data_IF_960905528644
#
_entry.id   IF_960905528644
#
_cell.length_a   1.000
_cell.length_b   1.000
_cell.length_c   1.000
_cell.angle_alpha   90.00
_cell.angle_beta   90.00
_cell.angle_gamma   90.00
#
_symmetry.space_group_name_H-M   'P 1'
#
loop_
_entity.id
_entity.type
_entity.pdbx_description
1 polymer ?
#
# COMPACT_ATOMS: atom_id res chain seq x y z
N UNK A 1 -25.46 -14.41 -1.26
CA UNK A 1 -25.34 -13.30 -1.73
C UNK A 1 -26.03 -11.76 -1.64
N UNK A 2 -27.02 -11.98 -0.36
CA UNK A 2 -27.62 -11.03 0.01
C UNK A 2 -27.15 -10.56 1.51
N UNK A 3 -26.04 -10.85 2.40
CA UNK A 3 -25.52 -10.44 3.17
C UNK A 3 -24.22 -9.49 2.97
N UNK A 4 -23.73 -10.09 2.18
CA UNK A 4 -22.58 -8.97 1.97
C UNK A 4 -22.88 -7.73 1.40
N UNK A 5 -23.88 -7.68 0.23
CA UNK A 5 -24.59 -6.49 0.23
C UNK A 5 -24.98 -5.34 0.94
N UNK A 6 -26.00 -5.59 1.92
CA UNK A 6 -25.97 -4.83 3.05
C UNK A 6 -25.29 -4.62 3.84
N UNK A 7 -23.47 -5.47 4.53
CA UNK A 7 -22.26 -4.55 5.15
C UNK A 7 -21.42 -3.59 4.27
N UNK A 8 -21.92 -3.84 3.09
CA UNK A 8 -21.28 -3.00 2.04
C UNK A 8 -21.99 -1.94 1.82
N UNK A 9 -23.48 -1.46 1.82
CA UNK A 9 -24.21 -0.69 1.93
C UNK A 9 -24.13 0.37 3.23
N UNK A 10 -24.03 -0.38 4.44
CA UNK A 10 -24.16 -0.09 5.79
C UNK A 10 -23.02 0.62 5.99
N UNK A 11 -21.60 0.03 5.25
CA UNK A 11 -20.25 1.39 5.10
C UNK A 11 -20.59 2.07 4.50
N UNK A 12 -21.23 2.45 3.31
CA UNK A 12 -21.57 3.66 3.02
C UNK A 12 -22.43 4.76 3.29
N UNK A 13 -23.16 4.53 4.39
CA UNK A 13 -23.65 5.13 4.66
C UNK A 13 -24.17 5.85 6.08
N UNK A 14 -23.02 6.48 6.91
CA UNK A 14 -22.71 6.83 7.38
C UNK A 14 -22.40 8.70 6.83
N UNK A 15 -23.60 9.42 7.54
CA UNK A 15 -23.38 10.79 7.14
C UNK A 15 -22.00 11.61 8.05
N UNK A 16 -20.94 11.25 8.07
CA UNK A 16 -19.85 11.76 8.50
C UNK A 16 -18.87 12.56 7.43
N UNK A 17 -19.01 13.75 7.40
CA UNK A 17 -18.16 14.99 6.55
C UNK A 17 -16.92 13.91 5.53
N UNK A 18 -16.80 13.84 4.42
CA UNK A 18 -15.60 13.57 3.82
C UNK A 18 -14.30 13.79 4.53
N UNK A 19 -14.26 14.64 5.87
CA UNK A 19 -13.36 15.47 6.40
C UNK A 19 -12.96 14.24 7.44
N UNK A 20 -14.05 13.64 8.22
CA UNK A 20 -14.09 13.19 9.40
C UNK A 20 -13.78 11.28 9.27
N UNK A 21 -13.59 10.56 7.84
CA UNK A 21 -13.18 9.12 7.51
C UNK A 21 -11.93 9.82 7.28
N UNK A 22 -11.45 10.96 7.09
CA UNK A 22 -9.70 11.08 6.89
C UNK A 22 -8.88 10.95 8.09
N UNK A 23 -9.69 11.83 9.23
CA UNK A 23 -9.09 11.85 10.69
C UNK A 23 -9.20 11.09 11.18
N UNK A 24 -9.33 9.37 11.33
CA UNK A 24 -9.38 8.20 11.78
C UNK A 24 -8.52 7.55 11.35
N UNK A 25 -7.37 7.79 10.33
CA UNK A 25 -6.37 7.39 9.65
C UNK A 25 -4.53 8.37 10.09
N UNK A 26 -4.82 9.26 11.20
CA UNK A 26 -4.18 10.35 11.27
C UNK A 26 -2.77 10.35 12.07
N UNK A 27 -2.06 9.14 12.17
CA UNK A 27 -0.77 8.86 12.80
C UNK A 27 -0.36 9.00 11.20
N UNK A 28 0.44 9.66 10.47
CA UNK A 28 0.94 10.50 9.45
C UNK A 28 0.39 9.76 8.09
N UNK A 29 -0.98 9.79 8.22
CA UNK A 29 -1.61 9.97 6.28
C UNK A 29 -2.29 11.05 6.48
N UNK A 30 -1.35 12.02 5.79
CA UNK A 30 -2.08 12.61 4.64
C UNK A 30 -2.59 14.11 5.30
N UNK A 31 -1.69 15.08 5.85
CA UNK A 31 -2.42 16.26 6.47
C UNK A 31 -2.82 17.11 5.50
N UNK A 32 -3.87 18.09 5.57
CA UNK A 32 -4.02 18.91 4.34
C UNK A 32 -3.15 19.43 3.54
N UNK A 33 -1.87 19.85 4.34
CA UNK A 33 -0.49 20.24 3.98
C UNK A 33 0.13 19.42 3.46
N UNK A 34 0.48 18.19 3.58
CA UNK A 34 1.42 16.84 2.90
C UNK A 34 0.33 16.91 1.33
N UNK A 35 -0.93 16.77 1.49
CA UNK A 35 -1.97 16.42 0.25
C UNK A 35 -1.70 17.30 -0.80
N UNK A 36 -1.80 18.70 -0.01
CA UNK A 36 -1.45 19.75 -1.10
C UNK A 36 -0.37 19.77 -1.43
N UNK A 37 0.87 19.63 -0.64
CA UNK A 37 2.23 19.33 -1.45
C UNK A 37 2.28 18.09 -2.04
N UNK A 38 1.35 17.22 -1.89
CA UNK A 38 1.48 15.94 -3.07
C UNK A 38 0.99 16.30 -4.47
N UNK A 39 -0.05 17.36 -4.40
CA UNK A 39 -0.79 17.46 -5.57
C UNK A 39 0.40 18.40 -6.33
N UNK A 40 0.73 19.60 -5.66
CA UNK A 40 1.76 20.67 -6.08
C UNK A 40 3.30 19.99 -6.58
N UNK A 41 3.68 18.68 -6.15
CA UNK A 41 5.02 18.62 -6.54
C UNK A 41 5.15 17.04 -7.39
N UNK A 42 4.33 16.20 -7.39
CA UNK A 42 4.18 15.55 -8.16
C UNK A 42 3.80 15.16 -9.53
N UNK A 43 5.15 14.72 -10.66
CA UNK A 43 5.45 14.91 -12.20
C UNK A 43 4.62 13.56 -12.35
N UNK A 44 3.33 13.76 -13.11
CA UNK A 44 3.06 12.46 -13.53
C UNK A 44 3.66 11.87 -15.08
N UNK A 45 3.97 10.68 -14.39
CA UNK A 45 4.87 9.19 -15.33
C UNK A 45 3.89 8.67 -16.02
N UNK A 46 4.04 8.30 -17.11
CA UNK A 46 3.55 7.33 -18.14
C UNK A 46 4.57 5.78 -18.30
N UNK A 47 4.30 4.53 -17.94
CA UNK A 47 4.91 3.49 -18.77
C UNK A 47 4.38 2.69 -19.17
N UNK A 48 4.60 2.47 -20.75
CA UNK A 48 4.03 1.69 -21.75
C UNK A 48 4.49 0.47 -21.05
N UNK A 49 3.63 -1.00 -20.93
CA UNK A 49 4.46 -2.30 -21.25
C UNK A 49 3.25 -2.71 -22.46
N UNK A 50 3.38 -3.37 -23.67
CA UNK A 50 2.50 -4.27 -24.38
C UNK A 50 1.29 -2.92 -24.33
N UNK A 51 0.32 -2.89 -24.78
CA UNK A 51 -1.25 -2.54 -24.56
C UNK A 51 -1.37 -1.72 -23.63
N UNK A 52 -0.43 -2.04 -22.44
CA UNK A 52 -1.27 -1.07 -21.20
C UNK A 52 -0.18 -0.14 -20.68
N UNK A 53 -1.29 1.02 -20.79
CA UNK A 53 -0.51 2.08 -20.03
C UNK A 53 -0.16 2.38 -18.05
N UNK A 54 0.42 2.40 -17.77
CA UNK A 54 0.71 2.60 -16.08
C UNK A 54 0.93 4.21 -16.05
N UNK A 55 -0.03 4.73 -15.25
CA UNK A 55 -0.08 6.35 -14.83
C UNK A 55 0.63 6.10 -13.33
N UNK A 56 1.48 7.33 -13.51
CA UNK A 56 2.18 7.58 -11.87
C UNK A 56 2.73 8.61 -11.60
N UNK A 57 2.99 8.92 -10.11
CA UNK A 57 3.15 10.46 -10.05
C UNK A 57 4.48 9.81 -9.20
N UNK A 58 5.40 10.61 -9.81
CA UNK A 58 7.28 10.91 -9.50
C UNK A 58 7.43 11.64 -8.51
N UNK A 59 7.72 11.83 -7.36
CA UNK A 59 8.12 12.99 -6.95
C UNK A 59 10.09 12.61 -6.45
N UNK A 60 10.73 13.55 -6.90
CA UNK A 60 12.38 13.86 -7.38
C UNK A 60 12.61 14.41 -6.16
N UNK A 61 13.96 13.44 -5.60
CA UNK A 61 15.14 13.61 -4.32
C UNK A 61 16.32 13.75 -5.31
N UNK A 62 17.57 14.36 -4.96
CA UNK A 62 18.98 14.66 -5.33
C UNK A 62 19.48 13.34 -5.29
N UNK A 63 19.12 12.38 -4.14
CA UNK A 63 19.63 10.86 -3.81
C UNK A 63 19.10 10.06 -5.37
N UNK A 64 19.59 8.58 -4.54
CA UNK A 64 19.69 7.34 -6.32
C UNK A 64 18.94 6.66 -5.64
N UNK A 65 18.38 6.43 -4.62
CA UNK A 65 17.55 5.41 -3.77
C UNK A 65 16.06 5.92 -4.18
N UNK A 66 14.88 4.81 -4.61
CA UNK A 66 13.35 4.88 -5.06
C UNK A 66 12.95 4.36 -3.77
N UNK A 67 11.92 5.19 -3.89
CA UNK A 67 10.43 3.80 -2.83
C UNK A 67 9.34 4.07 -3.91
N UNK A 68 8.96 2.67 -3.99
CA UNK A 68 7.44 2.41 -5.06
C UNK A 68 6.89 2.35 -3.88
N UNK A 69 5.37 3.28 -3.60
CA UNK A 69 4.42 3.15 -3.41
C UNK A 69 3.51 2.64 -4.24
N UNK A 70 2.45 1.81 -3.40
CA UNK A 70 1.41 1.34 -3.97
C UNK A 70 -0.05 1.32 -2.76
N UNK A 71 -0.91 1.97 -3.42
CA UNK A 71 -2.29 2.64 -2.56
C UNK A 71 -2.68 0.93 -2.59
N UNK A 72 -4.11 1.02 -1.37
CA UNK A 72 -4.71 -0.32 -1.13
C UNK A 72 -5.69 -0.32 -2.35
N UNK A 73 -6.50 -1.89 -2.24
CA UNK A 73 -7.52 -2.00 -3.16
C UNK A 73 -8.45 -0.75 -2.79
N UNK A 74 -9.45 -0.68 -3.87
CA UNK A 74 -10.41 0.70 -3.48
C UNK A 74 -10.27 2.02 -2.77
N UNK A 75 -8.47 2.01 -2.65
CA UNK A 75 -8.03 3.44 -1.71
C UNK A 75 -8.27 4.41 -2.65
N UNK A 76 -7.98 6.05 -2.49
CA UNK A 76 -7.49 6.54 -3.63
C UNK A 76 -6.17 7.13 -3.50
N UNK A 77 -5.52 7.64 -4.16
CA UNK A 77 -3.93 8.29 -4.50
C UNK A 77 -3.96 9.04 -3.42
N UNK A 78 -4.90 10.25 -2.94
CA UNK A 78 -4.45 10.91 -1.61
C UNK A 78 -4.18 10.51 -1.13
N UNK A 79 -4.79 9.19 -0.37
CA UNK A 79 -4.16 8.63 0.89
C UNK A 79 -2.52 8.27 1.10
N UNK A 80 -2.40 7.74 0.49
CA UNK A 80 -0.86 8.48 0.61
C UNK A 80 -0.03 9.12 0.69
N UNK A 81 -0.58 9.89 0.54
CA UNK A 81 0.20 11.62 0.18
C UNK A 81 1.17 11.49 1.69
N UNK A 82 0.38 11.22 2.95
CA UNK A 82 1.70 11.10 4.12
C UNK A 82 2.88 9.84 3.92
N UNK A 83 2.95 8.89 3.49
CA UNK A 83 3.53 7.74 3.20
C UNK A 83 4.82 8.06 1.84
N UNK A 84 4.34 9.01 0.84
CA UNK A 84 4.76 9.56 -0.29
C UNK A 84 5.99 10.48 0.51
N UNK A 85 4.99 11.54 1.05
CA UNK A 85 6.00 12.76 1.99
C UNK A 85 7.11 12.51 2.81
N UNK A 86 6.77 11.07 3.43
CA UNK A 86 7.78 10.52 4.62
C UNK A 86 8.79 9.89 3.49
N UNK A 87 8.57 8.94 2.58
CA UNK A 87 9.87 8.79 2.11
C UNK A 87 10.81 9.87 1.53
N UNK A 88 9.65 10.74 0.71
CA UNK A 88 10.67 11.31 0.48
C UNK A 88 11.05 12.09 1.35
N UNK A 89 10.90 12.83 2.66
CA UNK A 89 11.85 13.23 3.77
C UNK A 89 12.89 12.56 4.27
N UNK A 90 12.66 11.40 4.08
CA UNK A 90 14.10 10.14 3.82
C UNK A 90 15.18 10.28 3.64
N UNK A 91 15.13 11.29 1.86
CA UNK A 91 16.20 10.99 1.11
C UNK A 91 15.87 10.34 -0.42
N UNK A 92 14.82 9.81 -0.47
CA UNK A 92 14.25 8.78 -1.64
C UNK A 92 13.50 9.65 -2.59
N UNK A 93 13.68 9.14 -3.58
CA UNK A 93 12.74 9.50 -4.35
C UNK A 93 11.69 8.68 -4.70
N UNK A 94 10.56 9.21 -4.61
CA UNK A 94 9.19 8.17 -4.98
C UNK A 94 8.36 8.20 -6.27
N UNK A 95 7.96 6.88 -6.44
CA UNK A 95 7.39 6.69 -7.19
C UNK A 95 5.53 5.84 -6.79
N UNK A 96 4.92 6.99 -7.12
CA UNK A 96 3.65 6.36 -6.28
C UNK A 96 2.60 6.06 -7.57
N UNK A 97 2.23 4.75 -7.40
CA UNK A 97 1.09 4.37 -8.55
C UNK A 97 -0.19 4.11 -7.72
N UNK A 98 -1.06 4.91 -8.75
CA UNK A 98 -3.08 4.86 -8.07
C UNK A 98 -3.29 3.36 -8.95
N UNK A 99 -4.53 3.45 -7.90
CA UNK A 99 -5.54 2.32 -8.35
C UNK A 99 -5.48 1.63 -9.79
N UNK A 100 -5.48 2.68 -10.60
CA UNK A 100 -6.00 2.28 -12.61
C UNK A 100 -5.46 2.71 -13.12
N UNK A 101 -4.83 1.70 -14.13
CA UNK A 101 -6.04 0.50 -14.43
C UNK A 101 -4.96 -0.87 -14.31
N UNK A 102 -4.44 -1.20 -14.04
CA UNK A 102 -3.33 -2.32 -13.13
C UNK A 102 -4.53 -3.59 -13.17
N UNK A 103 -5.82 -3.55 -13.11
CA UNK A 103 -6.75 -4.80 -13.34
C UNK A 103 -8.24 -4.14 -13.83
N UNK A 104 -7.89 -3.22 -14.72
CA UNK A 104 -9.05 -2.95 -15.85
C UNK A 104 -8.78 -3.76 -17.18
N UNK A 105 -7.62 -4.31 -17.11
CA UNK A 105 -7.73 -5.21 -18.51
C UNK A 105 -7.37 -6.80 -18.57
N UNK A 106 -7.98 -7.31 -16.94
CA UNK A 106 -8.32 -8.94 -16.36
C UNK A 106 -9.37 -9.11 -16.04
N UNK A 107 -10.04 -9.62 -17.01
CA UNK A 107 -10.37 -11.05 -17.08
C UNK A 107 -10.46 -11.68 -18.24
N UNK A 108 -11.47 -11.15 -19.32
CA UNK A 108 -11.59 -11.70 -20.52
C UNK A 108 -9.97 -11.88 -21.75
N UNK A 109 -9.27 -11.04 -21.66
CA UNK A 109 -7.86 -10.78 -22.16
C UNK A 109 -6.70 -11.55 -21.69
N UNK A 110 -6.51 -11.11 -20.44
CA UNK A 110 -5.39 -11.56 -19.84
C UNK A 110 -5.30 -13.26 -19.47
N UNK A 111 -6.33 -14.21 -19.51
CA UNK A 111 -6.27 -15.61 -19.97
C UNK A 111 -5.96 -16.17 -21.19
N UNK A 112 -6.50 -15.10 -22.26
CA UNK A 112 -6.34 -15.59 -23.84
C UNK A 112 -4.83 -14.97 -24.13
N UNK A 113 -4.01 -14.18 -23.51
CA UNK A 113 -2.85 -13.58 -23.81
C UNK A 113 -1.58 -13.50 -22.97
N UNK A 114 -1.87 -13.46 -21.55
CA UNK A 114 -0.84 -13.34 -20.43
C UNK A 114 -0.42 -14.70 -19.82
N UNK A 115 -1.59 -15.55 -19.98
CA UNK A 115 -1.33 -16.86 -19.24
C UNK A 115 -1.97 -16.89 -18.19
N UNK A 116 -1.82 -15.54 -17.23
CA UNK A 116 -2.46 -15.19 -15.89
C UNK A 116 -4.04 -16.16 -15.44
N UNK A 117 -4.41 -16.73 -14.51
CA UNK A 117 -5.77 -16.99 -14.25
C UNK A 117 -5.75 -16.14 -12.11
N UNK A 118 -6.59 -15.73 -12.07
CA UNK A 118 -6.54 -15.36 -10.47
C UNK A 118 -6.22 -16.23 -9.82
N UNK A 119 -6.16 -17.84 -9.85
CA UNK A 119 -5.25 -18.57 -9.39
C UNK A 119 -3.64 -17.93 -8.67
N UNK A 120 -3.26 -17.63 -9.93
CA UNK A 120 -2.29 -17.24 -10.16
C UNK A 120 -1.77 -16.11 -9.10
N UNK A 121 -2.61 -15.48 -9.14
CA UNK A 121 -2.62 -13.98 -8.03
C UNK A 121 -2.48 -14.17 -6.48
N UNK A 122 -2.03 -14.81 -6.05
CA UNK A 122 -2.14 -15.83 -4.48
C UNK A 122 -0.76 -15.12 -4.26
N UNK A 123 -0.96 -14.21 -2.86
CA UNK A 123 0.20 -13.43 -2.88
C UNK A 123 1.18 -14.25 -1.81
N UNK A 124 0.62 -15.90 -1.41
CA UNK A 124 1.63 -17.10 -0.78
C UNK A 124 2.12 -17.59 -1.78
N UNK A 125 1.84 -17.79 -2.93
CA UNK A 125 2.78 -18.40 -4.13
C UNK A 125 3.35 -17.37 -4.57
N UNK A 126 3.34 -16.11 -4.68
CA UNK A 126 4.13 -15.11 -5.21
C UNK A 126 5.24 -14.74 -4.03
N UNK A 127 4.68 -14.29 -3.02
CA UNK A 127 5.63 -14.29 -1.76
C UNK A 127 6.88 -15.61 -1.70
N UNK A 128 6.94 -16.75 -1.96
CA UNK A 128 7.69 -18.06 -1.93
C UNK A 128 8.61 -17.97 -3.14
N UNK A 129 8.42 -17.14 -4.19
CA UNK A 129 9.62 -16.89 -5.31
C UNK A 129 10.28 -15.81 -4.81
N UNK A 130 9.87 -15.17 -3.97
CA UNK A 130 10.78 -13.59 -3.75
C UNK A 130 11.86 -14.12 -2.76
N UNK A 131 13.07 -13.58 -3.01
CA UNK A 131 14.05 -13.52 -2.39
C UNK A 131 15.09 -12.43 -1.89
N UNK A 132 13.66 -11.16 -2.14
CA UNK A 132 14.00 -9.54 -1.88
C UNK A 132 14.10 -9.59 -0.20
N UNK A 133 14.80 -8.75 0.55
CA UNK A 133 14.41 -8.48 1.98
C UNK A 133 12.88 -7.87 2.20
N UNK A 134 11.93 -8.43 3.21
CA UNK A 134 10.72 -8.37 3.46
C UNK A 134 10.19 -8.45 4.47
N UNK A 135 9.82 -6.89 5.06
CA UNK A 135 9.03 -6.64 6.50
C UNK A 135 7.60 -6.29 6.14
N UNK A 136 7.04 -7.72 6.84
CA UNK A 136 5.64 -7.41 6.73
C UNK A 136 5.13 -6.73 8.01
N UNK A 137 4.46 -5.95 7.64
CA UNK A 137 3.47 -5.07 8.95
C UNK A 137 2.06 -5.58 8.93
N UNK A 138 1.78 -6.06 10.56
CA UNK A 138 0.39 -5.88 10.38
C UNK A 138 -0.49 -5.68 11.56
N UNK A 139 -2.17 -5.35 12.33
CA UNK A 139 -2.19 -4.42 12.78
C UNK A 139 -3.12 -5.91 13.69
N UNK A 140 -2.86 -6.05 14.85
CA UNK A 140 -3.59 -7.11 15.53
C UNK A 140 -4.74 -7.33 15.86
N UNK A 141 -5.77 -5.91 15.22
CA UNK A 141 -7.25 -5.98 15.23
C UNK A 141 -7.80 -5.85 13.99
N UNK A 142 -6.86 -6.28 12.70
CA UNK A 142 -7.76 -6.04 11.58
C UNK A 142 -8.76 -7.08 11.36
N UNK A 143 -9.77 -6.43 10.80
CA UNK A 143 -11.07 -7.64 10.80
C UNK A 143 -10.99 -8.02 9.33
N UNK A 144 -10.47 -6.94 8.31
CA UNK A 144 -10.78 -6.86 6.75
C UNK A 144 -9.44 -8.07 6.11
N UNK A 145 -8.59 -7.96 6.71
CA UNK A 145 -7.71 -9.17 6.60
C UNK A 145 -6.66 -9.79 7.91
N UNK A 146 -7.75 -10.63 8.65
CA UNK A 146 -7.35 -11.80 9.57
C UNK A 146 -5.50 -11.17 9.91
N UNK A 147 -5.96 -11.31 10.91
CA UNK A 147 -4.47 -11.47 11.96
C UNK A 147 -3.84 -12.68 11.44
N UNK A 148 -4.43 -13.76 12.10
CA UNK A 148 -3.82 -15.17 10.90
C UNK A 148 -2.92 -15.13 9.63
N UNK A 149 -3.89 -14.73 8.55
CA UNK A 149 -3.24 -14.34 7.41
C UNK A 149 -1.27 -14.07 7.44
N UNK A 150 -0.71 -12.87 8.13
CA UNK A 150 0.38 -12.73 8.48
C UNK A 150 1.28 -13.93 8.51
N UNK A 151 0.75 -14.91 9.29
CA UNK A 151 1.89 -15.91 9.47
C UNK A 151 1.22 -16.94 8.62
N UNK A 152 0.77 -16.89 7.59
CA UNK A 152 0.77 -17.98 6.43
C UNK A 152 1.65 -17.13 5.35
N UNK A 153 1.47 -16.14 4.89
CA UNK A 153 2.58 -15.08 4.03
C UNK A 153 3.66 -14.93 4.61
N UNK A 154 4.09 -14.75 5.82
CA UNK A 154 5.54 -14.55 6.86
C UNK A 154 6.15 -16.22 6.69
N UNK A 155 5.37 -17.31 6.89
CA UNK A 155 5.72 -18.67 6.42
C UNK A 155 6.42 -19.27 5.64
N UNK A 156 5.39 -18.80 4.04
CA UNK A 156 5.65 -19.03 2.92
C UNK A 156 6.95 -18.03 2.41
N UNK A 157 7.30 -16.96 2.89
CA UNK A 157 8.05 -16.23 2.28
C UNK A 157 9.23 -16.75 2.38
N UNK A 158 10.38 -16.74 1.05
CA UNK A 158 11.51 -17.51 0.85
C UNK A 158 12.91 -16.26 0.55
N UNK A 159 12.47 -15.51 1.55
CA UNK A 159 13.86 -14.26 1.95
C UNK A 159 14.38 -14.11 3.29
N UNK A 160 15.13 -13.28 3.34
CA UNK A 160 15.30 -12.96 4.72
C UNK A 160 14.13 -11.91 5.13
N UNK A 161 13.38 -11.90 6.03
CA UNK A 161 12.14 -11.37 7.03
C UNK A 161 11.95 -10.99 8.24
N UNK A 162 11.06 -9.83 8.24
CA UNK A 162 11.19 -9.24 9.82
C UNK A 162 9.65 -9.28 9.87
N UNK A 163 8.86 -9.52 10.88
CA UNK A 163 8.02 -9.12 11.21
C UNK A 163 7.19 -7.77 12.02
N UNK A 164 6.10 -6.97 12.02
CA UNK A 164 6.43 -5.88 13.05
C UNK A 164 4.51 -5.88 13.14
N UNK A 165 4.46 -6.58 14.62
CA UNK A 165 2.98 -6.70 14.80
C UNK A 165 2.24 -4.93 15.55
N UNK A 166 1.64 -4.31 14.94
CA UNK A 166 1.18 -3.10 15.89
C UNK A 166 -0.30 -3.49 16.68
N UNK A 167 -0.17 -3.81 17.80
CA UNK A 167 -1.18 -3.95 18.95
C UNK A 167 -2.15 -3.42 18.77
N UNK A 168 -3.77 -3.59 18.67
CA UNK A 168 -4.43 -3.22 18.88
C UNK A 168 -5.41 -2.24 17.09
N UNK A 169 -4.11 -2.60 16.61
CA UNK A 169 -4.30 -1.58 15.39
C UNK A 169 -5.32 -2.67 14.24
N UNK A 170 -6.34 -1.92 13.79
CA UNK A 170 -7.42 -2.12 12.65
C UNK A 170 -6.57 -1.71 11.25
N UNK A 171 -7.20 -2.48 10.32
CA UNK A 171 -6.86 -2.29 9.62
C UNK A 171 -6.31 -1.29 8.35
N UNK A 172 -5.39 -1.03 7.98
CA UNK A 172 -4.47 0.42 7.65
C UNK A 172 -4.23 1.46 8.62
N UNK A 173 -4.21 1.01 9.97
CA UNK A 173 -4.51 2.19 11.27
C UNK A 173 -3.10 1.79 11.66
N UNK A 174 -1.93 0.34 11.26
CA UNK A 174 -0.74 0.44 11.54
C UNK A 174 0.20 1.73 12.32
N UNK A 175 0.90 2.91 11.29
CA UNK A 175 0.97 3.74 11.08
C UNK A 175 0.47 5.00 12.02
N UNK A 176 -0.51 4.79 12.39
CA UNK A 176 -1.81 5.10 12.89
C UNK A 176 -1.68 5.50 14.70
N UNK A 177 -1.52 4.08 15.46
CA UNK A 177 -1.71 3.49 16.03
C UNK A 177 -0.07 3.56 16.80
N UNK A 178 0.40 3.02 16.04
CA UNK A 178 1.74 3.54 16.89
C UNK A 178 2.92 3.62 15.96
N UNK A 179 3.08 5.74 15.74
CA UNK A 179 4.04 5.93 14.78
C UNK A 179 5.14 5.92 14.95
N UNK A 180 5.25 5.90 15.93
CA UNK A 180 7.38 5.75 16.11
C UNK A 180 7.53 4.42 15.82
N UNK A 181 6.98 3.40 16.65
CA UNK A 181 7.63 2.20 16.59
C UNK A 181 7.28 2.16 14.68
N UNK A 182 6.26 2.31 14.28
CA UNK A 182 6.02 1.93 12.56
C UNK A 182 7.52 2.20 12.26
N UNK A 183 7.47 3.94 11.94
CA UNK A 183 8.25 4.56 11.43
C UNK A 183 9.61 4.05 11.97
N UNK A 184 10.24 4.11 12.91
CA UNK A 184 11.97 3.72 13.23
C UNK A 184 11.84 1.88 12.54
N UNK A 185 10.92 1.26 13.15
CA UNK A 185 11.27 -0.47 12.38
C UNK A 185 11.73 -0.51 10.99
N UNK A 186 10.79 0.58 10.16
CA UNK A 186 10.90 0.53 8.54
C UNK A 186 11.82 1.33 8.63
N UNK A 187 12.79 1.83 9.05
CA UNK A 187 13.86 3.30 8.80
C UNK A 187 14.95 2.13 9.20
N UNK A 188 15.40 1.39 10.54
CA UNK A 188 16.13 1.10 11.26
C UNK A 188 16.10 -0.91 9.66
N UNK A 189 14.43 -1.30 8.95
CA UNK A 189 14.98 -2.08 8.44
C UNK A 189 15.66 -1.81 6.58
N UNK A 190 15.38 -0.41 6.25
CA UNK A 190 15.79 -0.20 5.39
C UNK A 190 17.58 0.19 5.02
N UNK A 191 17.79 0.77 6.44
CA UNK A 191 19.14 1.17 6.66
C UNK A 191 19.87 -0.47 6.81
N UNK A 192 19.69 -1.49 7.51
CA UNK A 192 19.91 -2.40 7.50
C UNK A 192 20.00 -3.05 5.89
N UNK A 193 19.38 -2.59 5.37
CA UNK A 193 19.52 -3.25 3.54
C UNK A 193 19.26 -2.67 2.52
N UNK A 194 19.82 -1.13 2.82
CA UNK A 194 20.02 -0.07 1.89
C UNK A 194 21.12 0.63 1.98
N UNK A 195 21.84 0.44 3.21
CA UNK A 195 22.95 1.25 3.31
C UNK A 195 24.57 0.08 3.62
#
# INVERSE_FOLDING_TARGET
MSKLNNLVQKATNTNGSEEDASAKYSGLTGTPEMKKWYGENGEDVYIMSDSLRLHGKLFKNPGTKYALVCHGYTSKAKHMAGFVNKFHSLGYNVLHIPWFPVLNASSAISKVRDGYNFKQASAVEQVKKSHIPTLFNHGSKDELVPYGMLNELYSAANCEKEILTIQGAGHALSSSVAPKLYWNTVETFLKKHLD
#
